data_IF_191766985558
#
_entry.id   IF_191766985558
#
_cell.length_a   1.000
_cell.length_b   1.000
_cell.length_c   1.000
_cell.angle_alpha   90.00
_cell.angle_beta   90.00
_cell.angle_gamma   90.00
#
_symmetry.space_group_name_H-M   'P 1'
#
loop_
_entity.id
_entity.type
_entity.pdbx_description
1 polymer ?
#
# COMPACT_ATOMS: atom_id res chain seq x y z
N UNK A 1 -6.67 -11.58 9.99
CA UNK A 1 -7.27 -11.30 8.68
C UNK A 1 -6.43 -10.74 7.91
N UNK A 2 -5.92 -11.11 6.56
CA UNK A 2 -4.45 -10.83 5.70
C UNK A 2 -4.89 -10.23 4.50
N UNK A 3 -4.65 -9.02 4.23
CA UNK A 3 -5.02 -8.27 3.33
C UNK A 3 -3.39 -7.81 2.22
N UNK A 4 -3.51 -7.41 0.99
CA UNK A 4 -2.71 -6.58 0.40
C UNK A 4 -2.96 -5.40 -0.07
N UNK A 5 -2.63 -5.01 0.71
CA UNK A 5 -2.95 -2.95 1.21
C UNK A 5 -2.16 -2.15 -0.28
N UNK A 6 -1.28 -3.19 -0.98
CA UNK A 6 -0.48 -1.84 -1.71
C UNK A 6 -1.36 -2.45 -3.31
N UNK A 7 -2.57 -3.29 -3.54
CA UNK A 7 -3.24 -3.80 -4.51
C UNK A 7 -4.08 -2.86 -4.74
N UNK A 8 -4.79 -2.38 -6.06
CA UNK A 8 -6.17 -1.58 -6.72
C UNK A 8 -7.32 -1.73 -6.36
N UNK A 9 -7.95 -1.64 -5.13
CA UNK A 9 -9.58 -1.72 -5.23
C UNK A 9 -9.92 -2.03 -6.78
N UNK A 10 -11.60 -3.07 -6.11
CA UNK A 10 -12.55 -2.28 -7.93
C UNK A 10 -13.03 -0.93 -7.60
N UNK A 11 -13.89 -0.53 -8.65
CA UNK A 11 -14.48 0.40 -8.07
C UNK A 11 -15.32 0.87 -6.86
N UNK A 12 -15.70 1.85 -6.17
CA UNK A 12 -16.54 1.69 -4.94
C UNK A 12 -15.10 1.72 -3.91
N UNK A 13 -14.62 0.98 -3.66
CA UNK A 13 -13.79 0.36 -2.78
C UNK A 13 -12.45 0.96 -2.49
N UNK A 14 -12.21 2.15 -3.02
CA UNK A 14 -10.99 2.83 -2.50
C UNK A 14 -11.53 4.09 -3.04
N UNK A 15 -10.12 5.20 -1.98
CA UNK A 15 -9.97 6.55 -2.28
C UNK A 15 -8.79 6.39 -3.23
N UNK A 16 -8.53 8.03 -3.85
CA UNK A 16 -7.03 8.31 -4.59
C UNK A 16 -6.25 9.08 -3.08
N UNK A 17 -5.31 8.04 -3.08
CA UNK A 17 -4.05 8.98 -1.73
C UNK A 17 -2.76 8.95 -3.01
N UNK A 18 -1.45 9.98 -2.63
CA UNK A 18 -0.57 9.96 -2.92
C UNK A 18 0.42 8.31 -2.82
N UNK A 19 0.89 7.74 -3.56
CA UNK A 19 1.86 6.81 -3.64
C UNK A 19 3.03 7.18 -4.01
N UNK A 20 4.02 7.46 -4.04
CA UNK A 20 5.36 8.20 -4.46
C UNK A 20 5.50 8.95 -5.18
N UNK A 21 4.56 9.96 -4.82
CA UNK A 21 3.60 11.41 -4.91
C UNK A 21 3.08 11.83 -5.89
N UNK A 22 2.20 10.39 -6.63
CA UNK A 22 1.26 10.25 -7.26
C UNK A 22 -0.06 9.82 -7.04
N UNK A 23 -1.18 10.32 -7.19
CA UNK A 23 -2.61 10.09 -7.17
C UNK A 23 -2.56 8.37 -7.46
N UNK A 24 -2.72 7.50 -6.10
CA UNK A 24 -2.96 6.07 -6.60
C UNK A 24 -4.62 5.92 -5.97
N UNK A 25 -5.15 4.94 -6.97
CA UNK A 25 -6.31 4.47 -6.18
C UNK A 25 -5.73 3.37 -4.99
N UNK A 26 -6.19 3.76 -3.86
CA UNK A 26 -6.05 2.83 -2.66
C UNK A 26 -7.36 2.66 -2.09
N UNK A 27 -7.26 1.50 -1.74
CA UNK A 27 -8.27 0.03 -0.77
C UNK A 27 -8.51 0.84 0.66
N UNK A 28 -9.97 0.94 0.80
CA UNK A 28 -10.05 1.69 2.36
C UNK A 28 -9.87 0.57 3.62
N UNK A 29 -10.01 -0.50 2.92
CA UNK A 29 -11.46 -1.72 3.77
C UNK A 29 -10.00 -1.61 4.98
N UNK A 30 -8.62 -2.49 4.80
CA UNK A 30 -8.20 -2.49 6.12
C UNK A 30 -7.59 -1.39 7.08
N UNK A 31 -7.78 0.05 6.70
CA UNK A 31 -7.94 0.98 7.13
C UNK A 31 -9.48 1.39 8.14
N UNK A 32 -10.12 0.90 7.50
CA UNK A 32 -11.82 1.41 7.93
C UNK A 32 -12.12 0.40 9.12
N UNK A 33 -11.31 -1.20 9.11
CA UNK A 33 -11.72 -1.77 9.80
C UNK A 33 -10.85 -1.76 11.42
N UNK A 34 -9.34 -1.47 11.07
CA UNK A 34 -8.72 -0.90 11.78
C UNK A 34 -9.62 0.13 13.07
N UNK A 35 -9.87 1.28 12.15
CA UNK A 35 -10.45 2.79 12.92
C UNK A 35 -11.82 2.39 13.67
N UNK A 36 -12.63 1.07 12.99
CA UNK A 36 -14.02 1.13 13.37
C UNK A 36 -13.94 0.07 14.59
N UNK A 37 -12.74 -1.12 14.38
CA UNK A 37 -12.58 -2.24 15.25
C UNK A 37 -11.59 -1.89 16.55
N UNK A 38 -10.42 -0.91 16.29
CA UNK A 38 -9.56 -0.81 17.10
C UNK A 38 -8.78 -1.76 17.43
N UNK A 39 -8.64 -2.61 16.13
CA UNK A 39 -7.80 -4.27 16.22
C UNK A 39 -6.33 -3.80 16.18
N UNK A 40 -5.39 -4.09 17.19
CA UNK A 40 -4.34 -4.30 16.28
C UNK A 40 -3.68 -4.54 15.11
N UNK A 41 -2.60 -3.86 14.49
CA UNK A 41 -2.54 -4.37 12.76
C UNK A 41 -1.20 -4.10 12.75
N UNK A 42 -0.54 -5.20 12.21
CA UNK A 42 0.90 -5.20 11.97
C UNK A 42 1.10 -5.09 10.01
N UNK A 43 2.26 -4.95 9.75
CA UNK A 43 2.74 -5.43 8.25
C UNK A 43 3.39 -6.45 8.66
N UNK A 44 3.30 -7.21 7.08
CA UNK A 44 4.27 -8.27 7.53
C UNK A 44 4.85 -7.91 6.22
N UNK A 45 6.21 -8.28 5.56
CA UNK A 45 7.16 -7.66 4.53
C UNK A 45 8.14 -8.81 4.29
N UNK A 46 8.18 -9.32 3.13
CA UNK A 46 9.50 -10.50 2.64
C UNK A 46 10.34 -9.76 1.91
N UNK A 47 11.54 -10.17 2.28
CA UNK A 47 12.50 -9.15 1.08
C UNK A 47 13.67 -10.29 1.51
N UNK A 48 14.53 -10.15 0.34
CA UNK A 48 15.51 -11.09 0.04
C UNK A 48 16.45 -10.58 0.25
N UNK A 49 18.20 -11.50 0.47
CA UNK A 49 18.83 -10.58 0.98
C UNK A 49 19.85 -10.80 -0.51
N UNK A 50 21.30 -10.72 -0.24
CA UNK A 50 22.37 -10.92 -1.20
C UNK A 50 22.86 -11.70 -1.27
N UNK A 51 22.65 -13.00 -0.15
CA UNK A 51 23.44 -14.27 -0.13
C UNK A 51 22.13 -15.02 0.07
N UNK A 52 21.08 -14.77 -1.02
CA UNK A 52 19.51 -15.80 -1.59
C UNK A 52 19.20 -15.73 -0.79
N UNK A 53 19.08 -15.45 0.43
CA UNK A 53 17.92 -15.89 1.51
C UNK A 53 16.68 -15.27 2.06
N UNK A 54 15.79 -15.29 2.40
CA UNK A 54 14.35 -14.25 2.17
C UNK A 54 14.42 -14.16 3.68
N UNK A 55 14.13 -13.02 4.36
CA UNK A 55 13.86 -12.51 5.26
C UNK A 55 12.37 -12.35 5.14
N UNK A 56 11.74 -12.12 6.39
CA UNK A 56 10.41 -12.07 7.35
C UNK A 56 10.63 -10.90 7.78
N UNK A 57 9.69 -9.13 7.52
CA UNK A 57 10.11 -8.03 8.50
C UNK A 57 8.70 -8.48 9.43
N UNK A 58 8.13 -7.79 10.81
CA UNK A 58 7.08 -8.26 11.06
C UNK A 58 7.16 -6.52 11.96
N UNK A 59 6.23 -5.53 11.50
CA UNK A 59 6.32 -4.43 12.22
C UNK A 59 4.81 -3.97 12.57
N UNK A 60 4.24 -3.38 13.75
CA UNK A 60 3.06 -2.42 14.02
C UNK A 60 3.10 -1.55 13.42
N UNK A 61 1.74 -1.52 12.91
CA UNK A 61 1.50 -0.07 12.86
C UNK A 61 1.60 1.18 13.40
N UNK A 62 1.67 2.17 12.90
CA UNK A 62 1.14 3.47 13.81
C UNK A 62 -0.17 3.51 14.48
N UNK A 63 -0.45 4.13 15.15
CA UNK A 63 -1.68 3.99 16.05
C UNK A 63 -2.26 5.32 14.97
N UNK A 64 -1.69 5.78 14.66
CA UNK A 64 -2.67 6.74 13.20
C UNK A 64 -3.55 5.78 12.39
N UNK A 65 -3.16 4.64 12.10
CA UNK A 65 -4.24 3.75 11.64
C UNK A 65 -5.51 4.30 12.01
N UNK A 66 -5.49 4.30 13.15
CA UNK A 66 -7.37 4.44 13.78
C UNK A 66 -7.92 5.69 13.27
N UNK A 67 -7.15 7.23 12.76
CA UNK A 67 -7.51 7.98 12.84
C UNK A 67 -7.74 8.45 11.14
N UNK A 68 -9.07 8.53 11.09
CA UNK A 68 -9.82 8.70 9.34
C UNK A 68 -8.93 9.46 8.82
N UNK A 69 -8.55 10.36 8.96
CA UNK A 69 -7.65 11.64 8.45
C UNK A 69 -6.77 11.45 7.95
N UNK A 70 -5.88 10.33 8.47
CA UNK A 70 -4.89 9.88 8.44
C UNK A 70 -4.33 8.56 7.43
N UNK A 71 -4.93 7.89 7.83
CA UNK A 71 -5.24 6.28 7.81
C UNK A 71 -4.75 5.88 6.36
N UNK A 72 -5.37 6.36 5.66
CA UNK A 72 -4.47 6.23 3.97
C UNK A 72 -3.78 6.77 3.43
N UNK A 73 -2.90 7.41 3.37
CA UNK A 73 -1.71 8.36 3.42
C UNK A 73 -0.79 7.36 4.56
N UNK A 74 -1.19 7.16 5.74
CA UNK A 74 0.04 6.09 6.43
C UNK A 74 -0.12 5.02 5.94
N UNK A 75 -0.53 4.15 5.27
CA UNK A 75 -0.66 2.96 5.49
C UNK A 75 0.24 3.08 3.55
N UNK A 76 0.01 3.88 2.84
CA UNK A 76 0.94 4.07 1.54
C UNK A 76 2.06 4.72 1.74
N UNK A 77 2.02 5.65 2.98
CA UNK A 77 3.83 6.29 3.48
C UNK A 77 4.66 4.54 3.81
N UNK A 78 3.96 3.74 4.68
CA UNK A 78 4.75 2.80 5.47
C UNK A 78 4.86 1.91 4.41
N UNK A 79 3.70 1.40 3.25
CA UNK A 79 4.25 0.47 2.06
C UNK A 79 5.37 0.85 1.52
N UNK A 80 5.62 2.20 0.63
CA UNK A 80 6.85 3.20 0.28
C UNK A 80 8.12 2.61 1.45
N UNK A 81 7.86 3.00 2.40
CA UNK A 81 9.38 2.86 3.24
C UNK A 81 9.42 1.36 3.46
N UNK A 82 8.58 0.02 3.10
CA UNK A 82 9.10 -1.34 2.91
C UNK A 82 9.76 -1.46 1.99
N UNK A 83 8.87 -0.78 0.87
CA UNK A 83 9.67 -0.55 -0.45
C UNK A 83 11.36 -0.52 -1.09
N UNK A 84 11.03 0.86 -0.21
CA UNK A 84 12.71 1.40 -0.62
C UNK A 84 13.77 0.47 0.37
N UNK A 85 13.13 0.02 1.30
CA UNK A 85 14.54 -1.11 2.34
C UNK A 85 15.42 -1.81 1.01
N UNK A 86 14.35 -2.56 -0.22
CA UNK A 86 14.86 -3.06 -0.85
C UNK A 86 13.73 -3.56 -2.26
N UNK A 87 13.99 -1.80 -3.52
CA UNK A 87 13.64 -1.55 -3.90
C UNK A 87 13.01 -3.00 -5.18
N UNK A 88 14.53 -4.22 -5.64
CA UNK A 88 13.86 -4.85 -6.30
C UNK A 88 13.35 -6.00 -6.31
N UNK A 89 12.60 -6.20 -4.78
CA UNK A 89 11.87 -7.27 -4.43
C UNK A 89 10.44 -6.51 -4.57
N UNK A 90 10.06 -5.55 -4.66
CA UNK A 90 8.44 -5.01 -5.15
C UNK A 90 8.51 -5.61 -6.92
N UNK A 91 7.20 -5.71 -6.72
CA UNK A 91 6.49 -6.07 -8.18
C UNK A 91 5.98 -5.51 -9.22
N UNK A 92 6.91 -4.78 -9.72
CA UNK A 92 6.70 -3.53 -10.57
C UNK A 92 6.00 -3.66 -11.60
N UNK A 93 5.92 -4.71 -12.19
CA UNK A 93 5.29 -4.69 -13.05
C UNK A 93 3.85 -4.92 -12.88
N UNK A 94 3.08 -5.26 -11.55
CA UNK A 94 1.67 -4.14 -11.09
C UNK A 94 1.58 -3.36 -11.81
N UNK A 95 0.11 -3.04 -12.22
CA UNK A 95 -0.22 -1.87 -12.69
C UNK A 95 -0.82 -0.95 -11.50
N UNK A 96 0.03 -0.69 -10.09
CA UNK A 96 -0.57 0.36 -9.28
C UNK A 96 -1.32 1.33 -9.15
N UNK A 97 -1.32 1.80 -10.58
CA UNK A 97 -1.46 3.13 -10.81
C UNK A 97 -2.67 3.25 -11.92
N UNK A 98 -3.07 2.02 -12.01
CA UNK A 98 -4.11 1.48 -13.14
C UNK A 98 -5.02 2.93 -13.38
N UNK A 99 -5.63 3.47 -11.79
CA UNK A 99 -7.07 3.85 -11.91
C UNK A 99 -6.61 5.39 -11.05
N UNK A 100 -5.23 6.04 -11.32
CA UNK A 100 -4.81 7.34 -11.21
C UNK A 100 -5.86 8.40 -11.53
N UNK A 101 -5.56 9.52 -11.06
CA UNK A 101 -5.73 10.79 -11.76
C UNK A 101 -4.81 11.47 -12.18
N UNK A 102 -5.03 12.11 -13.03
CA UNK A 102 -6.04 12.24 -13.90
C UNK A 102 -5.55 11.09 -15.46
N UNK A 103 -7.42 10.37 -15.56
CA UNK A 103 -7.39 9.32 -16.01
C UNK A 103 -6.85 9.71 -17.10
N UNK A 104 -6.29 10.95 -18.20
CA UNK A 104 -5.73 10.67 -19.33
C UNK A 104 -4.67 10.70 -19.00
N UNK A 105 -3.57 10.62 -18.48
CA UNK A 105 -2.13 10.20 -18.09
C UNK A 105 -2.14 9.11 -17.23
N UNK A 106 -2.92 8.23 -18.10
CA UNK A 106 -2.55 6.72 -16.97
C UNK A 106 -1.28 6.50 -17.79
N UNK A 107 -0.25 6.13 -16.88
CA UNK A 107 1.15 5.49 -17.05
C UNK A 107 0.89 4.19 -18.38
N UNK A 108 -0.09 3.51 -18.33
CA UNK A 108 0.38 2.03 -18.98
C UNK A 108 -0.58 2.43 -20.29
N UNK A 109 -0.74 3.35 -20.68
CA UNK A 109 -1.39 4.23 -22.33
C UNK A 109 -0.45 3.29 -23.41
N UNK A 110 -1.11 2.35 -24.20
CA UNK A 110 0.50 1.80 -24.95
C UNK A 110 0.81 0.81 -24.89
N UNK A 111 0.77 -0.20 -23.65
CA UNK A 111 1.36 -1.04 -23.17
C UNK A 111 0.60 -2.17 -23.41
#
# INVERSE_FOLDING_TARGET
MCFAADQVPKRGLGEHVNFYNKMAYTTTLVQNLASKTKCPTIYICMNSNINGFNSVSIKSCNDAIYDKSKHLQLVNKDIEQMINKRPVDYSWEYKRFKRSLPLENNPYAGI
#
